data_IF_489471582755
#
_entry.id   IF_489471582755
#
_cell.length_a   1.000
_cell.length_b   1.000
_cell.length_c   1.000
_cell.angle_alpha   90.00
_cell.angle_beta   90.00
_cell.angle_gamma   90.00
#
_symmetry.space_group_name_H-M   'P 1'
#
loop_
_entity.id
_entity.type
_entity.pdbx_description
1 polymer ?
#
# COMPACT_ATOMS: atom_id res chain seq x y z
N UNK A 1 -14.25 2.42 -25.89
CA UNK A 1 -12.95 1.48 -25.71
C UNK A 1 -12.48 1.69 -24.74
N UNK A 2 -12.48 0.01 -23.66
CA UNK A 2 -11.27 0.12 -22.96
C UNK A 2 -10.00 0.19 -23.25
N UNK A 3 -9.29 1.29 -22.10
CA UNK A 3 -8.00 1.40 -22.40
C UNK A 3 -7.35 0.63 -22.11
N UNK A 4 -6.66 0.14 -22.83
CA UNK A 4 -5.93 -0.96 -22.38
C UNK A 4 -4.65 -0.05 -21.53
N UNK A 5 -4.98 -1.58 -20.33
CA UNK A 5 -3.79 -1.41 -19.22
C UNK A 5 -2.33 -1.39 -19.46
N UNK A 6 -1.37 -0.51 -19.67
CA UNK A 6 -0.23 -0.66 -19.83
C UNK A 6 0.78 -1.49 -19.37
N UNK A 7 1.61 -2.31 -19.84
CA UNK A 7 1.99 -3.01 -18.96
C UNK A 7 3.05 -2.49 -18.11
N UNK A 8 3.75 -3.82 -17.33
CA UNK A 8 4.30 -3.32 -15.85
C UNK A 8 5.47 -2.72 -16.32
N UNK A 9 6.14 -3.30 -16.92
CA UNK A 9 7.70 -2.90 -17.68
C UNK A 9 7.37 -0.96 -18.18
N UNK A 10 6.09 -0.69 -19.13
CA UNK A 10 6.67 0.17 -19.06
C UNK A 10 5.64 1.52 -18.58
N UNK A 11 5.14 0.79 -17.25
CA UNK A 11 4.01 1.74 -16.40
C UNK A 11 5.73 1.52 -15.64
N UNK A 12 6.28 1.05 -15.31
CA UNK A 12 8.15 1.22 -14.27
C UNK A 12 8.39 2.63 -14.91
N UNK A 13 8.49 2.41 -16.32
CA UNK A 13 9.97 2.86 -16.98
C UNK A 13 8.72 4.21 -17.19
N UNK A 14 7.83 4.74 -17.41
CA UNK A 14 7.11 5.81 -17.50
C UNK A 14 7.31 6.57 -16.19
N UNK A 15 6.85 6.27 -15.21
CA UNK A 15 7.09 6.55 -13.79
C UNK A 15 8.63 6.45 -13.56
N UNK A 16 9.83 5.97 -13.92
CA UNK A 16 10.86 6.11 -13.27
C UNK A 16 11.16 5.00 -11.97
N UNK A 17 10.05 4.16 -12.13
CA UNK A 17 10.61 3.22 -10.91
C UNK A 17 11.13 2.23 -11.07
N UNK A 18 11.87 2.17 -9.54
CA UNK A 18 13.11 0.68 -9.49
C UNK A 18 11.85 -0.10 -8.50
N UNK A 19 12.37 -1.35 -8.75
CA UNK A 19 12.21 -2.80 -8.01
C UNK A 19 12.62 -2.35 -6.85
N UNK A 20 12.30 -2.69 -5.55
CA UNK A 20 12.92 -2.66 -4.11
C UNK A 20 12.28 -3.65 -3.61
N UNK A 21 13.21 -4.54 -2.53
CA UNK A 21 12.85 -5.07 -1.36
C UNK A 21 11.62 -4.61 -0.01
N UNK A 22 11.73 -2.96 -0.37
CA UNK A 22 11.13 -2.25 0.50
C UNK A 22 9.66 -1.52 0.23
N UNK A 23 9.31 -1.88 -1.11
CA UNK A 23 7.88 -1.75 -1.86
C UNK A 23 7.28 -2.89 -2.97
N UNK A 24 6.58 -2.86 -2.88
CA UNK A 24 5.47 -3.89 -3.55
C UNK A 24 4.82 -3.18 -4.50
N UNK A 25 5.92 -2.90 -5.74
CA UNK A 25 5.46 -2.11 -6.77
C UNK A 25 4.24 -2.87 -7.83
N UNK A 26 4.57 -4.82 -8.03
CA UNK A 26 3.30 -4.99 -8.70
C UNK A 26 2.31 -5.11 -8.04
N UNK A 27 1.87 -5.04 -6.67
CA UNK A 27 0.91 -4.42 -5.93
C UNK A 27 0.78 -3.49 -6.27
N UNK A 28 1.01 -2.32 -6.18
CA UNK A 28 0.59 -1.11 -6.58
C UNK A 28 -0.23 -0.72 -7.88
N UNK A 29 0.72 -1.50 -8.60
CA UNK A 29 0.30 -1.70 -10.40
C UNK A 29 -1.18 -2.28 -10.62
N UNK A 30 -0.72 -3.33 -10.07
CA UNK A 30 -2.20 -4.55 -9.88
C UNK A 30 -3.25 -3.31 -9.63
N UNK A 31 -3.10 -3.28 -8.51
CA UNK A 31 -4.34 -2.13 -7.58
C UNK A 31 -4.54 -0.56 -9.04
N UNK A 32 -3.89 -0.66 -9.73
CA UNK A 32 -3.87 0.71 -10.75
C UNK A 32 -3.65 1.92 -10.31
N UNK A 33 -2.56 1.92 -9.07
CA UNK A 33 -2.06 3.76 -9.09
C UNK A 33 -0.97 3.93 -9.39
N UNK A 34 -0.85 5.25 -9.64
CA UNK A 34 -0.11 5.76 -10.37
C UNK A 34 0.71 6.71 -9.09
N UNK A 35 1.72 6.85 -9.63
CA UNK A 35 2.80 7.68 -8.41
C UNK A 35 1.94 9.33 -8.35
N UNK A 36 2.07 10.27 -7.73
CA UNK A 36 1.62 11.55 -6.91
C UNK A 36 2.59 12.50 -8.03
N UNK A 37 2.49 13.56 -7.57
CA UNK A 37 3.36 14.91 -8.49
C UNK A 37 4.65 14.74 -7.76
N UNK A 38 5.37 14.03 -6.61
CA UNK A 38 6.13 13.90 -6.15
C UNK A 38 6.67 13.04 -6.21
N UNK A 39 6.11 11.65 -7.11
CA UNK A 39 6.48 10.44 -7.46
C UNK A 39 6.29 9.37 -6.29
N UNK A 40 5.23 9.46 -5.58
CA UNK A 40 5.12 8.48 -4.16
C UNK A 40 4.05 8.02 -4.86
N UNK A 41 3.85 6.67 -4.17
CA UNK A 41 2.94 5.57 -4.27
C UNK A 41 2.44 5.48 -2.76
N UNK A 42 0.64 4.98 -2.77
CA UNK A 42 0.68 5.12 -1.23
C UNK A 42 1.35 3.82 -0.50
N UNK A 43 1.06 3.84 0.51
CA UNK A 43 1.72 2.90 1.69
C UNK A 43 0.43 1.55 1.70
N UNK A 44 -0.75 1.61 2.25
CA UNK A 44 -1.55 0.92 2.23
C UNK A 44 -2.44 1.10 0.36
N UNK A 45 -2.72 -0.24 0.19
CA UNK A 45 -3.68 -0.55 -0.59
C UNK A 45 -4.95 -0.17 -0.40
N UNK A 46 -5.83 0.49 -0.82
CA UNK A 46 -7.09 1.41 -0.07
C UNK A 46 -8.11 0.07 -0.80
N UNK A 47 -7.93 -0.63 -1.61
CA UNK A 47 -8.76 -1.73 -1.73
C UNK A 47 -9.01 -2.85 -0.88
N UNK A 48 -8.41 -3.26 -0.80
CA UNK A 48 -7.54 -4.53 0.26
C UNK A 48 -6.70 -4.44 1.43
N UNK A 49 -6.56 -3.44 1.95
CA UNK A 49 -5.88 -3.34 3.00
C UNK A 49 -4.55 -3.71 3.00
N UNK A 50 -3.70 -4.40 1.86
CA UNK A 50 -2.30 -4.86 2.07
C UNK A 50 -1.64 -3.25 2.21
N UNK A 51 -0.77 -3.51 2.65
CA UNK A 51 0.77 -2.49 3.00
C UNK A 51 1.20 -2.69 1.62
N UNK A 52 1.70 -1.90 0.75
CA UNK A 52 2.33 -1.94 -0.54
C UNK A 52 4.09 -1.70 0.10
N UNK A 53 4.33 -1.09 1.18
CA UNK A 53 5.79 -1.12 2.02
C UNK A 53 6.36 -2.13 2.73
N UNK A 54 7.26 -2.33 3.01
CA UNK A 54 7.76 -3.25 3.83
C UNK A 54 7.65 -3.03 5.30
N UNK A 55 7.77 -3.84 6.12
CA UNK A 55 7.62 -3.87 7.78
C UNK A 55 8.82 -2.60 7.87
N UNK A 56 10.13 -2.79 6.95
CA UNK A 56 11.17 -2.30 7.61
C UNK A 56 11.13 -0.58 6.81
N UNK A 57 9.85 -0.09 5.88
CA UNK A 57 9.92 1.23 5.75
C UNK A 57 9.59 2.21 6.56
N UNK A 58 10.39 3.51 7.00
CA UNK A 58 10.29 4.26 7.92
C UNK A 58 8.76 4.69 7.71
N UNK A 59 7.81 4.83 7.22
CA UNK A 59 6.70 5.36 6.76
C UNK A 59 5.81 4.45 7.15
N UNK A 60 6.39 2.95 7.79
CA UNK A 60 5.70 1.89 8.13
C UNK A 60 4.98 2.56 9.99
N UNK A 61 5.66 3.09 10.25
CA UNK A 61 5.96 3.52 12.04
C UNK A 61 5.37 4.59 12.04
N UNK A 62 4.50 5.33 10.87
CA UNK A 62 4.04 6.62 10.79
C UNK A 62 2.83 6.01 10.74
N UNK A 63 2.25 5.07 9.74
CA UNK A 63 1.02 4.28 9.66
C UNK A 63 0.68 4.05 10.64
N UNK A 64 1.26 3.05 11.51
CA UNK A 64 0.85 2.25 12.81
C UNK A 64 0.68 3.43 14.45
N UNK A 65 1.66 4.69 14.20
CA UNK A 65 1.10 5.59 15.01
C UNK A 65 0.09 6.43 14.67
N UNK A 66 -0.27 6.20 13.44
CA UNK A 66 -1.75 7.42 12.90
C UNK A 66 -2.93 6.01 13.30
N UNK A 67 -2.75 4.44 13.17
CA UNK A 67 -3.33 3.43 13.56
C UNK A 67 -3.87 3.05 14.76
N UNK A 68 -2.97 3.42 15.94
CA UNK A 68 -2.66 3.46 17.54
C UNK A 68 -3.09 4.62 17.87
N UNK A 69 -3.70 5.93 16.99
CA UNK A 69 -3.76 7.56 17.44
C UNK A 69 -5.09 7.53 17.62
N UNK A 70 -5.66 8.61 18.52
CA UNK A 70 -7.21 8.84 18.85
C UNK A 70 -7.71 9.35 17.24
N UNK A 71 -7.28 10.04 15.88
CA UNK A 71 -7.32 10.19 14.91
C UNK A 71 -7.98 8.40 13.89
N UNK A 72 -6.71 7.41 14.20
CA UNK A 72 -7.60 6.22 14.07
C UNK A 72 -8.00 4.78 14.92
N UNK A 73 -8.86 5.57 15.47
CA UNK A 73 -9.43 4.48 16.72
C UNK A 73 -10.46 4.36 16.43
N UNK A 74 -11.17 4.74 15.48
CA UNK A 74 -12.94 4.63 14.85
C UNK A 74 -12.21 3.23 13.44
N UNK A 75 -11.06 3.18 13.02
CA UNK A 75 -10.32 2.20 12.31
C UNK A 75 -9.92 1.01 12.72
N UNK A 76 -9.39 1.23 13.88
CA UNK A 76 -8.67 0.31 14.79
C UNK A 76 -9.24 -0.19 15.48
N UNK A 77 -10.95 0.04 15.58
CA UNK A 77 -12.48 -0.93 16.50
C UNK A 77 -12.90 -1.40 15.26
N UNK A 78 -12.50 -1.22 13.60
CA UNK A 78 -13.43 -2.02 12.98
C UNK A 78 -12.35 -3.41 12.30
N UNK A 79 -10.86 -3.06 12.16
CA UNK A 79 -9.66 -3.38 11.76
C UNK A 79 -8.37 -4.06 12.30
N UNK A 80 -8.32 -4.80 12.43
CA UNK A 80 -6.60 -5.32 12.87
C UNK A 80 -5.99 -5.32 11.78
N UNK A 81 -4.37 -5.25 11.98
CA UNK A 81 -3.13 -5.80 11.56
C UNK A 81 -2.88 -7.04 11.66
N UNK A 82 -3.39 -7.60 10.32
CA UNK A 82 -2.72 -9.18 9.52
C UNK A 82 -1.05 -9.46 9.62
N UNK A 83 0.16 -9.04 10.54
CA UNK A 83 1.07 -9.40 10.28
C UNK A 83 2.06 -10.59 10.02
N UNK A 84 1.33 -12.04 9.26
CA UNK A 84 1.22 -12.90 9.03
C UNK A 84 2.08 -13.41 7.34
N UNK A 85 1.95 -12.56 6.61
CA UNK A 85 2.42 -11.98 5.47
C UNK A 85 3.37 -11.61 4.79
N UNK A 86 3.89 -11.49 3.81
CA UNK A 86 5.44 -11.38 3.45
C UNK A 86 4.94 -9.44 3.78
N UNK A 87 3.61 -9.02 3.88
CA UNK A 87 3.15 -7.74 3.24
C UNK A 87 2.31 -7.72 4.36
N UNK A 88 2.17 -6.67 5.14
CA UNK A 88 0.78 -6.72 6.64
C UNK A 88 0.02 -6.41 5.81
N UNK A 89 -1.53 -6.30 6.64
CA UNK A 89 -2.78 -6.52 5.84
C UNK A 89 -3.71 -5.39 6.95
N UNK A 90 -4.22 -4.68 6.76
CA UNK A 90 -5.39 -3.99 7.59
C UNK A 90 -6.74 -5.60 6.77
N UNK A 91 -7.14 -6.44 7.84
CA UNK A 91 -8.14 -7.15 8.06
C UNK A 91 -9.27 -6.79 9.20
N UNK A 92 -11.26 -6.63 8.19
CA UNK A 92 -12.10 -6.72 9.46
C UNK A 92 -12.03 -7.33 10.66
N UNK A 93 -12.19 -6.78 12.11
CA UNK A 93 -11.95 -8.11 12.97
C UNK A 93 -13.64 -8.24 13.20
N UNK A 94 -13.07 -9.44 13.21
CA UNK A 94 -14.57 -10.81 13.24
C UNK A 94 -15.40 -10.48 14.95
N UNK A 95 -16.26 -9.98 14.51
CA UNK A 95 -17.53 -9.60 16.27
C UNK A 95 -17.34 -10.82 16.43
#
# INVERSE_FOLDING_TARGET
MPKQKMSYDDWKKKYNLKESSDYNLKGAYSAGYTPDSKGHLPTVNDKTGEFLKSRNHPTIGKEIDWYNSKAGASFKAKNEIDSSGKYWKYVPKRK
#
